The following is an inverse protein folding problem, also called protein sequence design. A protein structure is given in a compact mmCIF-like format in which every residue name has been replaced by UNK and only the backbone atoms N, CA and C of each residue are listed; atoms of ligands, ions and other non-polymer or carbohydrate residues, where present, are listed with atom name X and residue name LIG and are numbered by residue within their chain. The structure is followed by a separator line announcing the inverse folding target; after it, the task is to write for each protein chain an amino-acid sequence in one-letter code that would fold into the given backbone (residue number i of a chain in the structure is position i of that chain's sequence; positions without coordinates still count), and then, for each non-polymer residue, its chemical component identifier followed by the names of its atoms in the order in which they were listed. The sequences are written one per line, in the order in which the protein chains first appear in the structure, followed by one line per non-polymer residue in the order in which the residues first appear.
data_IF_560752510687
#
_entry.id   IF_560752510687
#
_cell.length_a   1.000
_cell.length_b   1.000
_cell.length_c   1.000
_cell.angle_alpha   90.00
_cell.angle_beta   90.00
_cell.angle_gamma   90.00
#
_symmetry.space_group_name_H-M   'P 1'
#
loop_
_entity.id
_entity.type
_entity.pdbx_description
1 polymer ?
#
# COMPACT_ATOMS: atom_id res chain seq x y z
N UNK A 1 62.93 -27.82 33.28
CA UNK A 1 64.12 -27.36 34.22
C UNK A 1 63.38 -25.93 34.64
N UNK A 2 62.81 -25.68 35.89
CA UNK A 2 63.29 -24.75 36.71
C UNK A 2 61.87 -23.35 35.86
N UNK A 3 60.82 -22.96 37.25
CA UNK A 3 60.65 -22.05 37.88
C UNK A 3 60.70 -20.60 37.38
N UNK A 4 59.45 -20.10 37.33
CA UNK A 4 59.06 -19.29 38.69
C UNK A 4 57.43 -18.45 38.50
N UNK A 5 57.19 -19.04 39.82
CA UNK A 5 55.43 -18.40 40.06
C UNK A 5 55.74 -17.21 40.93
N UNK A 6 55.18 -16.38 40.61
CA UNK A 6 54.59 -15.14 41.30
C UNK A 6 53.26 -14.64 41.53
N UNK A 7 52.89 -14.88 42.35
CA UNK A 7 51.51 -14.90 43.01
C UNK A 7 51.59 -13.04 43.31
N UNK A 8 50.35 -12.30 42.89
CA UNK A 8 50.09 -11.32 43.19
C UNK A 8 48.23 -11.40 43.65
N UNK A 9 48.34 -11.22 44.79
CA UNK A 9 46.79 -10.64 45.66
C UNK A 9 46.75 -9.81 45.69
N UNK A 10 45.42 -9.03 44.34
CA UNK A 10 44.99 -7.75 44.75
C UNK A 10 43.65 -7.93 45.35
N UNK A 11 43.51 -7.52 46.80
CA UNK A 11 42.20 -7.39 47.41
C UNK A 11 41.11 -6.42 46.50
N UNK A 12 40.61 -6.76 45.94
CA UNK A 12 39.37 -5.86 45.17
C UNK A 12 37.87 -6.04 45.89
N UNK A 13 38.01 -4.97 47.14
CA UNK A 13 36.68 -4.49 47.96
C UNK A 13 35.64 -4.16 46.79
N UNK A 14 34.69 -5.26 46.86
CA UNK A 14 33.32 -5.13 46.52
C UNK A 14 32.37 -4.32 47.14
N UNK A 15 32.14 -3.47 46.67
CA UNK A 15 31.31 -2.12 46.96
C UNK A 15 29.98 -2.59 46.06
N UNK A 16 29.25 -3.22 46.81
CA UNK A 16 27.87 -3.42 46.37
C UNK A 16 26.74 -2.10 46.62
N UNK A 17 27.30 -1.32 45.22
CA UNK A 17 25.70 -0.75 45.24
C UNK A 17 24.56 -1.17 44.90
N UNK A 18 23.66 -1.17 45.93
CA UNK A 18 22.56 -2.19 45.79
C UNK A 18 21.52 -1.19 45.05
N UNK A 19 21.75 -0.89 43.50
CA UNK A 19 20.54 -0.42 42.94
C UNK A 19 19.30 -1.18 43.08
N UNK A 20 18.68 -0.10 44.03
CA UNK A 20 16.87 -0.09 44.38
C UNK A 20 16.95 0.00 42.80
N UNK A 21 16.36 -0.91 42.10
CA UNK A 21 15.92 -0.67 40.55
C UNK A 21 14.25 -0.72 40.92
N UNK A 22 13.89 0.60 41.54
CA UNK A 22 12.37 1.25 41.05
C UNK A 22 12.18 0.96 39.73
N UNK A 23 12.07 -0.14 39.10
CA UNK A 23 11.10 -0.39 38.17
C UNK A 23 9.66 0.36 37.78
N UNK A 24 9.82 1.72 38.36
CA UNK A 24 8.38 2.31 37.78
C UNK A 24 7.87 2.18 36.51
N UNK A 25 7.10 1.46 36.40
CA UNK A 25 6.54 1.32 34.90
C UNK A 25 6.63 2.47 34.69
N UNK A 26 7.26 3.01 33.42
CA UNK A 26 7.30 4.44 32.64
C UNK A 26 5.52 4.95 32.20
N UNK A 27 5.34 5.52 33.25
CA UNK A 27 4.15 5.93 33.03
C UNK A 27 3.94 6.89 31.79
N UNK A 28 3.20 6.19 30.33
CA UNK A 28 2.17 6.75 29.60
C UNK A 28 2.14 8.42 29.62
N UNK A 29 3.36 9.28 29.43
CA UNK A 29 2.70 10.67 29.68
C UNK A 29 2.04 10.70 28.44
N UNK A 30 0.63 11.17 28.74
CA UNK A 30 0.19 11.37 27.79
C UNK A 30 0.55 13.47 27.37
N UNK A 31 1.43 13.23 26.56
CA UNK A 31 1.53 14.84 26.12
C UNK A 31 0.51 15.26 25.35
N UNK A 32 -0.01 16.12 25.84
CA UNK A 32 -1.43 17.19 24.93
C UNK A 32 -0.93 17.89 24.65
N UNK A 33 -0.55 17.45 23.11
CA UNK A 33 0.17 19.24 22.61
C UNK A 33 -1.43 20.28 22.52
N UNK A 34 -2.61 19.83 22.77
CA UNK A 34 -3.70 20.84 22.55
C UNK A 34 -4.09 20.74 21.11
N UNK A 35 -3.89 19.71 20.60
CA UNK A 35 -4.54 19.82 19.12
C UNK A 35 -5.30 18.60 19.42
N UNK A 36 -6.69 18.89 18.47
CA UNK A 36 -7.92 17.67 18.76
C UNK A 36 -7.53 16.77 18.09
N UNK A 37 -6.74 15.50 18.29
CA UNK A 37 -6.01 14.54 17.69
C UNK A 37 -7.64 13.65 17.48
N UNK A 38 -8.41 13.76 18.42
CA UNK A 38 -9.98 12.63 18.87
C UNK A 38 -10.50 12.63 17.40
N UNK A 39 -10.84 14.22 17.37
CA UNK A 39 -11.43 14.85 15.90
C UNK A 39 -10.92 14.48 14.95
N UNK A 40 -9.74 14.52 14.54
CA UNK A 40 -9.02 13.92 13.34
C UNK A 40 -9.14 12.47 13.27
N UNK A 41 -8.80 11.78 14.20
CA UNK A 41 -9.00 10.58 13.96
C UNK A 41 -10.38 9.63 13.84
N UNK A 42 -11.37 10.48 14.39
CA UNK A 42 -12.88 10.61 13.96
C UNK A 42 -12.95 10.82 12.02
N UNK A 43 -12.53 11.59 12.13
CA UNK A 43 -12.83 12.47 11.02
C UNK A 43 -12.28 10.88 9.80
N UNK A 44 -10.79 10.46 10.09
CA UNK A 44 -10.38 9.96 9.45
C UNK A 44 -10.92 8.74 9.08
N UNK A 45 -11.50 7.86 10.42
CA UNK A 45 -12.42 6.94 10.28
C UNK A 45 -13.80 6.88 9.76
N UNK A 46 -14.65 7.71 9.65
CA UNK A 46 -15.80 7.76 9.32
C UNK A 46 -16.11 8.37 8.07
N UNK A 47 -14.86 9.25 7.30
CA UNK A 47 -14.99 9.83 6.47
C UNK A 47 -13.61 9.35 5.12
N UNK A 48 -12.96 8.42 5.30
CA UNK A 48 -11.81 7.78 4.69
C UNK A 48 -11.85 6.55 4.64
N UNK A 49 -11.85 5.87 6.29
CA UNK A 49 -11.39 4.61 6.27
C UNK A 49 -12.70 3.85 5.38
N UNK A 50 -13.97 4.08 6.64
CA UNK A 50 -14.74 3.12 6.50
C UNK A 50 -15.65 3.38 5.38
N UNK A 51 -15.89 4.51 4.75
CA UNK A 51 -16.41 4.43 3.68
C UNK A 51 -15.45 4.14 2.13
N UNK A 52 -14.53 4.61 2.13
CA UNK A 52 -13.58 3.99 0.38
C UNK A 52 -13.89 2.19 0.83
N UNK A 53 -13.62 1.78 2.41
CA UNK A 53 -13.37 -0.02 2.46
C UNK A 53 -14.27 -0.25 1.99
N UNK A 54 -16.32 0.25 2.22
CA UNK A 54 -16.80 0.08 1.71
C UNK A 54 -17.32 -0.11 0.24
N UNK A 55 -16.71 1.21 -0.49
CA UNK A 55 -16.76 1.09 -1.60
C UNK A 55 -15.54 -0.01 -2.32
N UNK A 56 -14.55 -0.13 -2.14
CA UNK A 56 -13.74 -1.04 -2.52
C UNK A 56 -14.53 -2.83 -2.31
N UNK A 57 -14.96 -3.31 -1.54
CA UNK A 57 -15.63 -4.13 -0.62
C UNK A 57 -17.26 -4.14 -1.84
N UNK A 58 -17.99 -2.90 -2.42
CA UNK A 58 -19.13 -3.41 -3.66
C UNK A 58 -18.18 -3.37 -4.61
N UNK A 59 -16.96 -2.87 -4.78
CA UNK A 59 -16.67 -3.16 -6.52
C UNK A 59 -16.16 -4.31 -6.20
N UNK A 60 -15.50 -5.44 -5.51
CA UNK A 60 -15.24 -6.55 -5.42
C UNK A 60 -16.04 -7.53 -5.18
N UNK A 61 -17.56 -6.93 -4.87
CA UNK A 61 -18.56 -7.81 -5.05
C UNK A 61 -18.94 -7.88 -5.78
N UNK A 62 -19.23 -6.65 -7.01
CA UNK A 62 -19.23 -6.74 -8.77
C UNK A 62 -18.51 -7.27 -9.24
N UNK A 63 -17.42 -7.10 -9.15
CA UNK A 63 -16.36 -8.14 -9.67
C UNK A 63 -16.94 -9.24 -9.85
N UNK A 64 -16.46 -10.17 -8.06
CA UNK A 64 -17.18 -11.46 -8.37
C UNK A 64 -18.13 -11.83 -8.83
N UNK A 65 -19.29 -11.07 -8.88
CA UNK A 65 -20.17 -11.37 -9.93
C UNK A 65 -19.80 -11.16 -11.26
N UNK A 66 -19.66 -10.58 -11.68
CA UNK A 66 -19.30 -10.75 -13.80
C UNK A 66 -18.09 -11.65 -13.63
N UNK A 67 -17.18 -11.81 -12.98
CA UNK A 67 -16.36 -13.75 -13.15
C UNK A 67 -17.02 -14.49 -12.46
N UNK A 68 -18.60 -14.57 -11.95
CA UNK A 68 -19.00 -15.88 -11.97
C UNK A 68 -20.28 -16.02 -13.29
N UNK A 69 -20.55 -14.97 -13.74
CA UNK A 69 -21.26 -14.88 -14.99
C UNK A 69 -19.88 -15.23 -16.25
N UNK A 70 -18.98 -15.07 -16.08
CA UNK A 70 -17.95 -15.18 -17.35
C UNK A 70 -17.61 -16.70 -17.02
N UNK A 71 -17.25 -16.98 -15.52
CA UNK A 71 -17.10 -18.82 -15.53
C UNK A 71 -17.99 -19.58 -15.99
N UNK A 72 -19.45 -19.42 -16.14
CA UNK A 72 -20.35 -20.14 -16.53
C UNK A 72 -20.68 -20.51 -17.91
N UNK A 73 -20.35 -19.01 -18.68
CA UNK A 73 -20.31 -18.56 -20.30
C UNK A 73 -19.67 -17.81 -20.68
N UNK A 74 -18.51 -18.03 -20.88
CA UNK A 74 -17.37 -17.40 -21.66
C UNK A 74 -17.66 -17.16 -22.47
N UNK A 75 -17.97 -15.90 -22.68
CA UNK A 75 -18.15 -15.14 -23.94
C UNK A 75 -17.52 -13.66 -24.50
N UNK A 76 -17.62 -13.03 -25.08
CA UNK A 76 -16.79 -11.26 -25.38
C UNK A 76 -17.46 -10.55 -24.48
N UNK A 77 -19.07 -10.83 -24.28
CA UNK A 77 -20.06 -9.66 -23.25
C UNK A 77 -19.63 -10.29 -21.98
N UNK A 78 -19.25 -10.85 -21.29
CA UNK A 78 -18.90 -11.17 -20.04
C UNK A 78 -17.65 -10.85 -19.81
N UNK A 79 -16.80 -11.29 -20.85
CA UNK A 79 -14.98 -11.05 -20.89
C UNK A 79 -14.82 -9.53 -20.55
N UNK A 80 -15.82 -8.33 -21.26
CA UNK A 80 -15.97 -6.93 -21.50
C UNK A 80 -16.39 -6.52 -20.37
N UNK A 81 -17.48 -7.21 -19.44
CA UNK A 81 -17.97 -6.83 -17.96
C UNK A 81 -17.02 -6.96 -17.24
N UNK A 82 -16.24 -8.41 -17.23
CA UNK A 82 -15.19 -8.42 -16.23
C UNK A 82 -14.12 -7.61 -16.07
N UNK A 83 -13.62 -7.26 -17.15
CA UNK A 83 -13.02 -6.44 -17.31
C UNK A 83 -12.52 -4.35 -17.08
N UNK A 84 -14.02 -4.37 -17.41
CA UNK A 84 -14.57 -2.93 -16.74
C UNK A 84 -14.90 -2.90 -14.96
N UNK A 85 -15.48 -4.43 -14.66
CA UNK A 85 -15.39 -4.04 -13.03
C UNK A 85 -14.02 -4.10 -12.36
N UNK A 86 -13.39 -4.91 -13.21
CA UNK A 86 -11.98 -5.11 -12.35
C UNK A 86 -10.98 -3.66 -12.45
N UNK A 87 -11.34 -2.76 -13.72
CA UNK A 87 -10.97 -1.63 -13.58
C UNK A 87 -11.31 -0.60 -12.54
N UNK A 88 -12.70 -0.55 -12.26
CA UNK A 88 -13.67 -0.43 -10.87
C UNK A 88 -13.09 -0.77 -10.03
N UNK A 89 -12.68 -1.82 -9.29
CA UNK A 89 -11.75 -2.34 -8.60
C UNK A 89 -10.95 -1.77 -8.30
N UNK A 90 -9.67 -1.80 -8.88
CA UNK A 90 -8.50 -1.01 -9.16
C UNK A 90 -8.58 0.10 -8.73
N UNK A 91 -9.58 1.36 -9.27
CA UNK A 91 -9.99 2.36 -9.04
C UNK A 91 -10.46 2.54 -7.58
N UNK A 92 -11.22 1.87 -7.36
CA UNK A 92 -11.52 1.91 -5.91
C UNK A 92 -10.44 1.34 -4.51
N UNK A 93 -9.44 0.57 -4.91
CA UNK A 93 -8.05 0.15 -4.32
C UNK A 93 -7.26 1.28 -3.89
N UNK A 94 -6.89 2.19 -5.24
CA UNK A 94 -6.08 3.36 -4.55
C UNK A 94 -6.59 4.56 -3.68
N UNK A 95 -7.67 4.25 -3.18
CA UNK A 95 -8.61 5.05 -2.32
C UNK A 95 -8.40 4.16 -0.62
N UNK A 96 -7.94 2.63 -0.81
CA UNK A 96 -7.50 2.32 0.55
C UNK A 96 -6.41 1.56 0.39
N UNK A 97 -5.18 1.59 -0.28
CA UNK A 97 -3.82 1.09 -0.36
C UNK A 97 -3.12 1.63 0.67
N UNK A 98 -3.37 2.58 1.48
CA UNK A 98 -1.62 3.20 2.73
C UNK A 98 -3.57 2.50 3.67
N UNK A 99 -4.33 1.98 4.29
CA UNK A 99 -5.36 1.95 4.97
C UNK A 99 -4.77 0.61 5.78
N UNK A 100 -3.58 0.46 6.30
CA UNK A 100 -2.73 -0.95 6.98
C UNK A 100 -2.69 -0.43 8.60
N UNK A 101 -4.12 -1.19 9.00
CA UNK A 101 -4.34 -0.84 10.27
C UNK A 101 -5.67 -2.11 10.72
N UNK A 102 -5.49 -2.47 12.04
CA UNK A 102 -6.24 -3.17 12.25
C UNK A 102 -5.97 -4.51 11.92
N UNK A 103 -7.37 -5.13 11.39
CA UNK A 103 -7.33 -6.50 10.69
C UNK A 103 -6.41 -6.70 9.41
N UNK A 104 -6.83 -5.39 8.19
CA UNK A 104 -5.77 -5.16 7.17
C UNK A 104 -4.45 -5.87 7.66
N UNK A 105 -3.80 -4.96 8.61
CA UNK A 105 -2.25 -5.38 8.73
C UNK A 105 -2.04 -6.71 9.47
N UNK A 106 -2.96 -7.64 10.10
CA UNK A 106 -2.58 -8.90 10.77
C UNK A 106 -2.04 -9.60 9.49
N UNK A 107 -0.63 -10.38 10.13
CA UNK A 107 -0.21 -11.35 9.51
C UNK A 107 -0.48 -12.19 8.44
N UNK A 108 -2.00 -13.24 9.38
CA UNK A 108 -2.79 -13.66 8.62
C UNK A 108 -3.58 -12.84 7.39
N UNK A 109 -3.94 -12.05 7.26
CA UNK A 109 -4.68 -11.23 6.53
C UNK A 109 -3.92 -10.70 5.53
N UNK A 110 -3.33 -9.92 5.91
CA UNK A 110 -1.97 -9.59 4.99
C UNK A 110 -2.72 -9.00 3.54
N UNK A 111 -3.52 -7.82 3.97
CA UNK A 111 -4.71 -7.99 2.98
C UNK A 111 -4.06 -6.76 1.42
N UNK A 112 -3.35 -5.73 1.74
CA UNK A 112 -3.05 -4.78 0.89
C UNK A 112 -1.70 -5.89 -0.50
N UNK A 113 -1.02 -6.65 0.63
CA UNK A 113 0.12 -7.46 -0.40
C UNK A 113 -1.11 -8.71 -1.09
N UNK A 114 -1.95 -8.77 -0.92
CA UNK A 114 -2.69 -10.14 -1.24
C UNK A 114 -3.59 -9.25 -2.06
N UNK A 115 -4.17 -8.58 -1.93
CA UNK A 115 -4.81 -7.92 -3.08
C UNK A 115 -4.04 -7.25 -4.39
N UNK A 116 -2.92 -6.31 -4.50
CA UNK A 116 -2.54 -5.60 -5.39
C UNK A 116 -0.78 -5.75 -4.94
N UNK A 117 -0.06 -6.82 -5.58
CA UNK A 117 1.11 -6.94 -5.29
C UNK A 117 1.84 -7.68 -6.81
N UNK A 118 2.32 -6.68 -7.11
CA UNK A 118 2.88 -6.64 -8.79
C UNK A 118 4.51 -6.96 -8.84
N UNK A 119 5.15 -7.20 -10.08
CA UNK A 119 4.34 -7.48 -11.04
C UNK A 119 4.19 -8.64 -11.15
N UNK A 120 2.94 -9.68 -11.83
CA UNK A 120 2.53 -11.19 -11.84
C UNK A 120 3.44 -11.85 -12.29
N UNK A 121 3.38 -13.01 -11.34
CA UNK A 121 3.77 -14.44 -12.04
C UNK A 121 2.97 -15.12 -12.62
N UNK A 122 2.95 -14.97 -14.15
CA UNK A 122 2.46 -15.70 -14.64
C UNK A 122 2.53 -17.27 -14.62
N UNK A 123 3.61 -18.27 -14.69
CA UNK A 123 3.49 -19.41 -14.67
C UNK A 123 3.21 -19.66 -13.50
N UNK A 124 3.35 -19.14 -12.04
CA UNK A 124 2.55 -19.55 -10.71
C UNK A 124 1.21 -19.87 -10.80
N UNK A 125 0.28 -18.88 -11.67
CA UNK A 125 -0.54 -18.45 -11.71
C UNK A 125 -1.04 -19.56 -12.30
N UNK A 126 -0.77 -20.21 -13.47
CA UNK A 126 -0.70 -21.24 -14.49
C UNK A 126 -0.62 -22.89 -13.50
N UNK A 127 0.23 -22.71 -12.95
CA UNK A 127 0.60 -23.89 -12.34
C UNK A 127 -0.59 -23.99 -10.40
N UNK A 128 -1.13 -23.12 -10.14
CA UNK A 128 -1.86 -22.87 -9.28
C UNK A 128 -3.08 -23.47 -9.54
N UNK A 129 -3.48 -22.95 -10.95
CA UNK A 129 -4.60 -23.46 -11.59
C UNK A 129 -4.78 -24.82 -11.86
N UNK A 130 -4.05 -25.46 -12.37
CA UNK A 130 -3.67 -26.80 -12.99
C UNK A 130 -3.44 -27.55 -11.35
N UNK A 131 -3.30 -27.15 -10.28
CA UNK A 131 -3.17 -28.13 -9.19
C UNK A 131 -4.15 -27.60 -7.97
N UNK A 132 -4.98 -27.36 -8.59
CA UNK A 132 -6.49 -26.79 -8.23
C UNK A 132 -5.63 -26.17 -6.10
N UNK A 133 -4.54 -25.29 -6.05
CA UNK A 133 -4.24 -24.61 -5.09
C UNK A 133 -4.85 -23.41 -5.22
N UNK A 134 -5.62 -23.26 -3.98
CA UNK A 134 -6.33 -21.81 -3.82
C UNK A 134 -6.58 -21.59 -2.55
N UNK A 135 -5.43 -21.99 -1.28
CA UNK A 135 -5.14 -21.50 -0.22
C UNK A 135 -4.68 -20.55 -0.79
N UNK A 136 -5.00 -19.03 -0.69
CA UNK A 136 -4.36 -17.27 -1.01
C UNK A 136 -3.59 -17.17 0.12
N UNK A 137 -3.99 -17.58 1.87
CA UNK A 137 -3.51 -17.31 2.49
C UNK A 137 -2.37 -17.90 3.14
N UNK A 138 -2.00 -18.81 2.54
CA UNK A 138 -1.05 -19.75 2.96
C UNK A 138 -0.13 -19.42 1.37
N UNK A 139 -0.23 -19.45 0.47
CA UNK A 139 0.40 -18.66 -0.64
C UNK A 139 1.23 -17.42 -0.78
N UNK A 140 0.34 -16.50 0.11
CA UNK A 140 0.84 -15.56 0.87
C UNK A 140 2.47 -15.71 1.58
N UNK A 141 2.91 -16.56 2.40
CA UNK A 141 3.80 -17.09 2.79
C UNK A 141 5.12 -18.33 1.72
N UNK A 142 4.68 -18.64 1.00
CA UNK A 142 5.68 -19.22 0.19
C UNK A 142 6.72 -17.94 -0.92
N UNK A 143 7.06 -17.97 -0.98
CA UNK A 143 8.04 -17.17 -2.44
C UNK A 143 7.47 -17.34 -3.11
N UNK A 144 6.98 -16.24 -3.90
CA UNK A 144 6.11 -15.86 -4.96
C UNK A 144 4.74 -15.90 -4.75
N UNK A 145 4.03 -16.42 -4.31
CA UNK A 145 2.88 -16.73 -3.67
C UNK A 145 2.10 -15.51 -3.65
N UNK A 146 2.46 -14.11 -3.00
CA UNK A 146 2.06 -13.11 -2.94
C UNK A 146 1.90 -12.58 -4.86
N UNK A 147 2.71 -12.82 -5.69
CA UNK A 147 2.56 -11.86 -6.91
C UNK A 147 1.38 -13.11 -7.78
N UNK A 148 1.27 -14.25 -7.56
CA UNK A 148 0.27 -14.97 -8.02
C UNK A 148 -1.68 -15.12 -7.86
N UNK A 149 -2.03 -14.07 -6.88
CA UNK A 149 -2.96 -13.74 -6.70
C UNK A 149 -3.24 -12.24 -6.82
N UNK A 150 -4.84 -11.78 -6.33
CA UNK A 150 -5.05 -10.23 -6.48
C UNK A 150 -5.78 -10.03 -7.42
N UNK A 151 -5.41 -8.62 -7.68
CA UNK A 151 -6.15 -8.21 -8.98
C UNK A 151 -5.10 -8.25 -10.12
N UNK A 152 -3.59 -8.23 -9.43
CA UNK A 152 -2.38 -8.50 -10.69
C UNK A 152 -3.31 -9.69 -11.56
N UNK A 153 -3.01 -10.98 -11.03
CA UNK A 153 -3.81 -12.22 -11.18
C UNK A 153 -5.23 -11.98 -12.13
N UNK A 154 -5.75 -11.78 -11.40
CA UNK A 154 -7.08 -11.31 -12.36
C UNK A 154 -6.98 -10.57 -13.77
N UNK A 155 -6.11 -9.70 -13.87
CA UNK A 155 -5.46 -8.97 -14.74
C UNK A 155 -4.60 -9.96 -15.94
N UNK A 156 -3.83 -10.49 -15.33
CA UNK A 156 -3.22 -11.54 -16.20
C UNK A 156 -4.61 -12.33 -16.70
N UNK A 157 -5.00 -13.06 -16.29
CA UNK A 157 -6.52 -14.16 -16.49
C UNK A 157 -7.20 -13.60 -17.71
N UNK A 158 -7.83 -12.39 -17.78
CA UNK A 158 -8.68 -11.83 -18.65
C UNK A 158 -7.92 -10.97 -19.77
N UNK A 159 -6.61 -10.48 -19.21
CA UNK A 159 -5.89 -9.60 -20.40
C UNK A 159 -4.76 -10.19 -20.81
N UNK A 160 -4.43 -11.04 -20.70
CA UNK A 160 -2.87 -11.27 -20.57
C UNK A 160 -2.60 -12.52 -20.48
N UNK A 161 -3.43 -13.96 -20.66
CA UNK A 161 -3.90 -15.10 -20.83
C UNK A 161 -3.15 -15.34 -22.39
N UNK A 162 -3.61 -14.81 -23.19
CA UNK A 162 -3.72 -14.70 -24.55
C UNK A 162 -3.13 -13.17 -24.88
N UNK A 163 -3.01 -13.22 -26.33
CA UNK A 163 -2.77 -11.58 -27.36
C UNK A 163 -4.09 -11.37 -27.30
N UNK A 164 -4.49 -12.08 -28.35
CA UNK A 164 -6.00 -11.92 -28.70
C UNK A 164 -7.75 -12.41 -27.52
N UNK A 165 -8.56 -11.83 -27.94
CA UNK A 165 -9.98 -11.82 -26.93
C UNK A 165 -10.37 -13.31 -27.49
N UNK A 166 -10.51 -13.65 -28.54
CA UNK A 166 -10.60 -15.12 -29.05
C UNK A 166 -10.17 -15.90 -28.65
N UNK A 167 -8.60 -15.69 -28.49
CA UNK A 167 -7.99 -16.67 -28.29
C UNK A 167 -7.91 -17.14 -26.40
N UNK A 168 -8.11 -15.96 -25.68
CA UNK A 168 -8.53 -15.44 -24.24
C UNK A 168 -9.59 -16.27 -24.23
N UNK A 169 -10.55 -16.73 -24.93
CA UNK A 169 -11.94 -17.00 -24.71
C UNK A 169 -11.98 -18.59 -25.18
N UNK A 170 -11.52 -19.01 -26.26
CA UNK A 170 -10.89 -20.55 -26.75
C UNK A 170 -10.48 -21.39 -25.34
N UNK A 171 -9.16 -20.47 -24.76
CA UNK A 171 -8.54 -20.59 -23.09
C UNK A 171 -9.74 -21.53 -22.05
N UNK A 172 -10.76 -20.25 -22.06
CA UNK A 172 -12.24 -20.66 -21.21
C UNK A 172 -12.91 -21.61 -21.65
N UNK A 173 -13.07 -22.04 -23.33
CA UNK A 173 -14.08 -22.41 -23.40
C UNK A 173 -13.85 -23.95 -23.90
N UNK A 174 -12.60 -24.56 -24.65
CA UNK A 174 -12.31 -25.67 -25.34
C UNK A 174 -10.62 -25.85 -25.00
N UNK A 175 -9.78 -24.78 -24.28
CA UNK A 175 -8.22 -25.38 -23.91
C UNK A 175 -8.44 -26.14 -22.45
N UNK A 176 -7.20 -26.79 -22.78
CA UNK A 176 -7.42 -28.17 -21.74
C UNK A 176 -7.83 -27.59 -20.38
N UNK A 177 -7.56 -26.59 -19.69
CA UNK A 177 -7.37 -26.11 -18.55
C UNK A 177 -8.20 -25.42 -18.40
N UNK A 178 -9.42 -25.08 -19.53
CA UNK A 178 -10.74 -24.37 -18.99
C UNK A 178 -11.47 -24.32 -18.26
N UNK A 179 -11.61 -25.45 -17.17
CA UNK A 179 -12.12 -25.75 -15.78
C UNK A 179 -11.04 -25.38 -14.87
N UNK A 180 -9.91 -25.54 -14.99
CA UNK A 180 -8.82 -24.85 -13.94
C UNK A 180 -8.71 -23.57 -14.01
N UNK A 181 -8.87 -22.54 -15.21
CA UNK A 181 -8.83 -21.61 -15.20
C UNK A 181 -9.71 -20.58 -15.19
N UNK A 182 -11.16 -21.55 -15.04
CA UNK A 182 -12.59 -20.47 -14.36
C UNK A 182 -12.54 -20.58 -13.25
N UNK A 183 -12.27 -21.90 -12.69
CA UNK A 183 -12.26 -22.23 -10.61
C UNK A 183 -11.51 -21.45 -10.34
N UNK A 184 -9.94 -20.83 -10.79
CA UNK A 184 -8.84 -20.59 -10.40
C UNK A 184 -9.41 -18.83 -10.07
N UNK A 185 -10.07 -18.18 -11.32
CA UNK A 185 -10.40 -16.74 -10.95
C UNK A 185 -11.46 -16.60 -10.56
N UNK A 186 -12.43 -17.51 -10.18
CA UNK A 186 -13.56 -17.73 -9.15
C UNK A 186 -13.16 -17.59 -8.00
N UNK A 187 -12.02 -18.04 -7.57
CA UNK A 187 -11.45 -18.35 -6.03
C UNK A 187 -10.61 -16.75 -6.05
N UNK A 188 -9.95 -16.68 -6.66
CA UNK A 188 -9.18 -15.20 -6.60
C UNK A 188 -10.41 -13.88 -6.24
N UNK A 189 -11.73 -13.68 -6.85
CA UNK A 189 -12.44 -12.68 -6.75
C UNK A 189 -13.53 -13.21 -5.68
N UNK A 190 -13.20 -14.56 -5.17
CA UNK A 190 -14.48 -14.95 -3.78
C UNK A 190 -13.14 -14.17 -2.95
N UNK A 191 -11.67 -14.53 -2.87
CA UNK A 191 -10.91 -14.12 -1.86
C UNK A 191 -10.53 -12.69 -1.38
N UNK A 192 -10.36 -12.11 -2.80
CA UNK A 192 -10.55 -10.45 -2.38
C UNK A 192 -11.94 -10.03 -1.67
N UNK A 193 -13.60 -10.51 -1.80
CA UNK A 193 -13.89 -10.39 -1.37
C UNK A 193 -14.39 -10.23 -0.15
N UNK A 194 -14.04 -11.82 0.38
CA UNK A 194 -13.86 -12.28 1.59
C UNK A 194 -12.70 -10.88 2.79
N UNK A 195 -11.85 -11.09 2.13
CA UNK A 195 -10.62 -10.10 2.52
C UNK A 195 -11.22 -8.49 3.00
N UNK A 196 -11.91 -8.32 2.27
CA UNK A 196 -12.83 -6.61 2.19
C UNK A 196 -13.44 -7.08 3.19
N UNK A 197 -14.57 -7.98 3.09
CA UNK A 197 -15.34 -8.23 3.82
C UNK A 197 -15.20 -8.34 5.77
N UNK A 198 -13.56 -9.15 5.76
CA UNK A 198 -13.36 -8.85 7.22
C UNK A 198 -12.61 -7.93 7.61
N UNK A 199 -11.93 -6.71 6.63
CA UNK A 199 -11.31 -5.77 7.19
C UNK A 199 -12.51 -4.84 7.67
N UNK A 200 -13.20 -5.16 6.66
CA UNK A 200 -14.75 -3.99 6.85
C UNK A 200 -15.62 -4.22 8.31
N UNK A 201 -15.91 -5.19 8.62
CA UNK A 201 -16.62 -6.13 10.00
C UNK A 201 -15.69 -5.27 10.99
N UNK A 202 -14.33 -5.63 10.80
CA UNK A 202 -13.34 -5.39 12.08
C UNK A 202 -13.77 -3.72 12.27
N UNK A 203 -13.52 -3.11 11.54
CA UNK A 203 -13.84 -1.64 11.43
C UNK A 203 -14.84 -1.30 11.85
N UNK A 204 -16.30 -1.65 11.70
CA UNK A 204 -17.51 -1.87 12.28
C UNK A 204 -17.48 -2.03 13.45
N UNK A 205 -17.04 -3.44 13.61
CA UNK A 205 -17.00 -4.24 14.62
C UNK A 205 -16.41 -4.17 16.11
N UNK A 206 -16.03 -2.82 16.00
CA UNK A 206 -15.30 -2.04 17.21
C UNK A 206 -13.78 -1.38 17.15
N UNK A 207 -13.43 -1.86 16.17
CA UNK A 207 -12.09 -1.35 15.71
C UNK A 207 -11.36 0.39 15.91
N UNK A 208 -12.60 0.39 14.89
CA UNK A 208 -13.41 2.42 14.45
C UNK A 208 -13.07 2.96 16.37
N UNK A 209 -14.40 2.15 17.21
CA UNK A 209 -13.70 2.95 18.41
C UNK A 209 -12.37 2.87 19.01
N UNK A 210 -11.84 2.06 19.12
CA UNK A 210 -10.27 1.79 19.43
C UNK A 210 -9.19 2.40 19.16
N UNK A 211 -9.59 2.78 17.81
CA UNK A 211 -8.77 4.25 16.67
C UNK A 211 -8.95 5.08 17.15
N UNK A 212 -10.22 5.51 17.79
CA UNK A 212 -10.52 7.09 17.75
C UNK A 212 -9.85 7.43 19.11
N UNK A 213 -10.17 6.63 19.70
CA UNK A 213 -9.75 6.40 21.63
C UNK A 213 -8.09 6.51 21.60
N UNK A 214 -7.56 5.99 20.60
CA UNK A 214 -5.92 6.02 21.11
C UNK A 214 -5.48 7.23 20.62
N UNK A 215 -5.50 7.90 21.63
CA UNK A 215 -4.94 9.92 20.93
C UNK A 215 -3.65 9.74 21.49
N UNK A 216 -2.93 8.47 21.62
CA UNK A 216 -1.67 8.93 22.76
C UNK A 216 -0.55 8.90 21.06
N UNK A 217 0.62 9.25 22.11
CA UNK A 217 1.34 10.57 21.05
C UNK A 217 2.96 8.78 21.13
N UNK A 218 2.82 7.53 21.22
CA UNK A 218 3.45 6.81 21.07
C UNK A 218 3.34 6.04 19.82
N UNK A 219 4.24 5.53 19.70
CA UNK A 219 4.49 4.23 18.28
C UNK A 219 3.63 3.45 18.16
N UNK A 220 2.52 3.22 19.49
CA UNK A 220 1.43 2.66 19.27
C UNK A 220 0.08 3.03 19.30
N UNK A 221 0.14 4.73 18.98
CA UNK A 221 -0.83 5.38 19.07
C UNK A 221 -1.35 5.19 17.65
N UNK A 222 -2.59 5.90 17.33
CA UNK A 222 -3.05 5.65 15.93
C UNK A 222 -2.82 6.31 15.15
N UNK A 223 -2.72 7.79 15.42
CA UNK A 223 -2.06 9.07 14.21
C UNK A 223 -0.67 8.24 14.02
N UNK A 224 0.07 7.58 14.97
CA UNK A 224 1.65 7.22 14.91
C UNK A 224 1.34 5.93 13.50
N UNK A 225 0.80 5.37 13.90
CA UNK A 225 0.34 4.09 13.07
C UNK A 225 0.09 4.32 11.77
N UNK A 226 -0.91 5.60 11.60
CA UNK A 226 -1.51 5.99 10.29
C UNK A 226 -0.56 6.54 9.35
N UNK A 227 0.77 7.61 10.06
CA UNK A 227 1.47 8.44 9.32
C UNK A 227 2.29 7.12 9.10
N UNK A 228 3.03 6.51 9.72
CA UNK A 228 3.55 5.40 9.11
C UNK A 228 3.46 4.57 8.01
N UNK A 229 1.83 4.14 8.17
CA UNK A 229 1.67 2.99 6.90
C UNK A 229 1.22 4.66 5.20
N UNK A 230 0.70 5.75 5.46
CA UNK A 230 0.67 6.71 5.07
C UNK A 230 1.74 7.21 3.89
N UNK A 231 2.98 7.04 5.20
CA UNK A 231 4.14 7.39 4.17
C UNK A 231 5.29 6.21 3.79
N UNK A 232 4.69 5.44 4.27
CA UNK A 232 5.12 3.60 3.45
C UNK A 232 4.49 3.32 2.39
N UNK A 233 3.24 3.79 2.17
CA UNK A 233 2.69 3.51 1.48
C UNK A 233 2.87 4.89 -0.21
N UNK A 234 3.32 6.07 0.51
CA UNK A 234 4.08 6.98 -0.55
C UNK A 234 5.09 6.49 -1.05
N UNK A 235 6.14 6.38 -0.58
CA UNK A 235 7.81 5.25 -0.56
C UNK A 235 7.70 4.44 -1.93
N UNK A 236 6.83 3.33 -1.24
CA UNK A 236 6.93 2.15 -1.77
C UNK A 236 6.08 1.68 -2.95
N UNK A 237 4.79 2.21 -2.54
CA UNK A 237 3.66 1.91 -3.40
C UNK A 237 3.50 2.83 -4.52
N UNK A 238 3.48 4.10 -4.44
CA UNK A 238 2.98 5.23 -5.20
C UNK A 238 4.31 5.55 -6.07
N UNK A 239 5.28 5.96 -5.27
CA UNK A 239 6.48 6.69 -5.89
C UNK A 239 7.32 5.80 -6.66
N UNK A 240 7.55 4.60 -5.87
CA UNK A 240 8.82 3.44 -6.24
C UNK A 240 7.95 2.42 -6.71
N UNK A 241 6.62 1.39 -6.72
CA UNK A 241 6.11 0.79 -8.01
C UNK A 241 5.70 1.17 -9.04
N UNK A 242 4.92 2.41 -9.00
CA UNK A 242 3.87 2.81 -9.84
C UNK A 242 4.93 3.72 -10.92
N UNK A 243 5.55 4.34 -10.81
CA UNK A 243 6.51 4.94 -11.44
C UNK A 243 8.58 4.50 -11.06
N UNK A 244 8.87 4.66 -10.29
CA UNK A 244 10.24 4.37 -10.35
C UNK A 244 10.75 2.97 -10.93
N UNK A 245 10.25 2.53 -10.43
CA UNK A 245 10.41 0.61 -10.66
C UNK A 245 10.07 0.62 -12.32
N UNK A 246 9.28 0.86 -13.20
CA UNK A 246 8.67 0.85 -14.27
C UNK A 246 10.04 1.87 -15.13
N UNK A 247 10.21 3.09 -14.79
CA UNK A 247 11.04 4.19 -15.42
C UNK A 247 12.71 3.54 -15.41
N UNK A 248 12.87 2.53 -14.55
CA UNK A 248 14.57 2.49 -14.26
C UNK A 248 15.44 3.21 -13.08
N UNK A 249 14.53 4.47 -12.81
CA UNK A 249 15.10 4.95 -11.76
C UNK A 249 15.66 4.61 -10.30
N UNK A 250 14.68 3.38 -10.23
CA UNK A 250 14.78 1.92 -8.73
C UNK A 250 14.96 0.95 -9.68
N UNK A 251 15.67 0.13 -8.39
CA UNK A 251 15.90 -1.34 -9.22
C UNK A 251 14.87 -1.86 -7.78
N UNK A 252 14.20 -2.61 -8.08
CA UNK A 252 13.14 -3.32 -6.98
C UNK A 252 14.11 -4.44 -6.22
N UNK A 253 14.77 -5.11 -5.05
CA UNK A 253 15.39 -5.97 -4.40
C UNK A 253 15.85 -6.81 -5.01
N UNK A 254 14.57 -7.33 -5.70
CA UNK A 254 14.46 -8.97 -6.44
C UNK A 254 15.64 -8.85 -7.61
N UNK A 255 15.70 -8.36 -7.88
CA UNK A 255 16.02 -7.46 -9.12
C UNK A 255 17.37 -7.58 -9.43
N UNK A 256 18.12 -8.01 -10.68
CA UNK A 256 19.27 -7.77 -10.39
C UNK A 256 19.67 -6.18 -10.65
N UNK A 257 20.65 -4.93 -10.14
CA UNK A 257 20.69 -3.57 -10.40
C UNK A 257 21.03 -3.56 -11.78
N UNK A 258 20.13 -2.48 -12.31
CA UNK A 258 20.07 -1.81 -13.60
C UNK A 258 19.37 -0.75 -13.91
N UNK A 259 20.17 0.29 -14.23
CA UNK A 259 18.81 1.58 -14.45
C UNK A 259 18.25 1.45 -15.80
N UNK A 260 18.17 0.25 -16.41
CA UNK A 260 17.22 0.05 -17.53
C UNK A 260 15.79 -0.04 -17.35
N UNK A 261 14.70 0.93 -17.94
CA UNK A 261 13.55 0.76 -17.97
C UNK A 261 13.31 -0.68 -18.00
N UNK A 262 11.91 -0.77 -17.15
CA UNK A 262 11.53 -2.43 -16.82
C UNK A 262 9.54 -1.95 -17.37
N UNK A 263 9.04 -2.10 -18.13
CA UNK A 263 7.97 -1.66 -18.54
C UNK A 263 7.25 -2.78 -18.00
N UNK A 264 7.31 -3.80 -17.88
CA UNK A 264 6.98 -4.74 -17.16
C UNK A 264 6.34 -5.32 -15.88
N UNK A 265 7.01 -4.03 -15.05
CA UNK A 265 6.97 -3.77 -13.58
C UNK A 265 5.70 -2.55 -13.51
N UNK A 266 4.61 -2.01 -14.35
CA UNK A 266 3.91 -0.94 -14.24
C UNK A 266 2.21 -1.82 -13.47
N UNK A 267 1.67 -0.96 -12.78
CA UNK A 267 0.40 -1.59 -12.45
C UNK A 267 -0.17 -2.07 -13.56
N UNK A 268 -1.60 -3.01 -13.45
CA UNK A 268 -2.02 -3.41 -14.48
C UNK A 268 -1.03 -3.99 -15.69
N UNK A 269 -0.59 -4.69 -15.48
CA UNK A 269 0.46 -5.19 -16.74
C UNK A 269 0.43 -5.56 -18.05
N UNK A 270 -1.26 -6.30 -18.07
CA UNK A 270 -2.44 -6.66 -19.03
C UNK A 270 -3.20 -5.53 -19.45
N UNK A 271 -3.86 -4.67 -19.02
CA UNK A 271 -4.44 -3.45 -19.10
C UNK A 271 -3.90 -2.17 -19.16
N UNK A 272 -2.14 -2.14 -19.60
CA UNK A 272 -1.66 -0.89 -19.69
C UNK A 272 -2.18 0.52 -19.44
N UNK A 273 -3.26 0.73 -20.55
CA UNK A 273 -3.61 1.93 -20.72
C UNK A 273 -4.43 2.21 -19.00
N UNK A 274 -5.00 1.74 -18.44
CA UNK A 274 -5.22 2.56 -17.24
C UNK A 274 -4.25 2.59 -15.91
N UNK A 275 -2.95 2.44 -16.43
CA UNK A 275 -1.67 2.50 -15.56
C UNK A 275 -1.42 3.89 -15.19
N UNK A 276 -1.37 4.90 -16.19
CA UNK A 276 -1.16 6.31 -15.47
C UNK A 276 -2.35 6.89 -14.77
N UNK A 277 -4.12 6.26 -14.98
CA UNK A 277 -5.07 6.92 -13.94
C UNK A 277 -4.65 6.34 -12.72
N UNK A 278 -3.76 5.30 -12.62
CA UNK A 278 -3.76 4.13 -10.79
C UNK A 278 -2.78 5.38 -10.42
N UNK A 279 -1.69 5.56 -11.06
CA UNK A 279 -1.04 6.64 -10.41
C UNK A 279 -1.60 8.11 -10.03
N UNK A 280 -2.15 8.67 -10.90
CA UNK A 280 -2.70 9.40 -11.00
C UNK A 280 -3.52 9.92 -9.41
N UNK A 281 -4.83 9.09 -9.78
CA UNK A 281 -5.45 8.61 -8.62
C UNK A 281 -4.94 8.17 -7.01
N UNK A 282 -3.93 7.46 -6.95
CA UNK A 282 -3.66 7.07 -5.61
C UNK A 282 -2.69 8.41 -5.02
N UNK A 283 -2.03 9.06 -6.16
CA UNK A 283 -1.30 10.40 -5.78
C UNK A 283 -2.35 11.80 -5.43
N UNK A 284 -3.39 11.51 -5.97
CA UNK A 284 -4.82 12.65 -5.91
C UNK A 284 -5.26 12.16 -4.10
N UNK A 285 -5.66 10.38 -3.82
CA UNK A 285 -6.34 10.67 -2.57
C UNK A 285 -5.21 10.77 -1.58
N UNK A 286 -3.86 9.96 -2.11
CA UNK A 286 -2.89 11.04 -0.81
C UNK A 286 -3.12 12.17 -0.77
N UNK A 287 -3.30 13.28 -1.58
CA UNK A 287 -2.91 14.65 -1.23
C UNK A 287 -4.63 15.27 -0.37
N UNK A 288 -5.74 14.24 -0.60
CA UNK A 288 -7.30 14.60 0.03
C UNK A 288 -7.12 13.64 1.34
N UNK A 289 -6.02 12.81 1.37
CA UNK A 289 -6.31 12.54 3.23
C UNK A 289 -5.47 13.65 4.29
N UNK A 290 -4.24 14.06 3.32
CA UNK A 290 -3.24 14.79 3.83
C UNK A 290 -4.30 16.56 4.14
N UNK A 291 -5.27 16.74 3.05
CA UNK A 291 -5.68 17.72 3.41
C UNK A 291 -6.98 18.10 4.43
N UNK A 292 -7.72 16.49 4.76
CA UNK A 292 -8.63 16.06 5.35
C UNK A 292 -9.76 16.15 4.57
N UNK A 293 -9.68 16.09 3.48
CA UNK A 293 -11.35 15.74 1.49
C UNK A 293 -11.33 14.95 1.79
N UNK A 294 -12.47 14.29 2.50
CA UNK A 294 -12.82 12.60 3.02
C UNK A 294 -13.98 12.61 1.73
N UNK A 295 -14.68 11.57 1.52
CA UNK A 295 -15.53 10.93 0.48
C UNK A 295 -16.48 11.80 0.60
N UNK A 296 -17.69 12.59 -0.87
CA UNK A 296 -18.56 13.22 -0.94
C UNK A 296 -18.21 14.71 -0.50
N UNK A 297 -16.86 14.87 -0.79
CA UNK A 297 -16.26 16.56 -0.03
C UNK A 297 -16.52 16.82 1.50
N UNK A 298 -16.69 15.92 2.24
CA UNK A 298 -16.36 16.18 4.05
C UNK A 298 -15.64 15.97 3.72
N UNK A 299 -15.10 18.05 4.50
CA UNK A 299 -13.79 18.02 5.10
C UNK A 299 -14.12 18.05 6.69
N UNK A 300 -12.57 17.80 7.33
CA UNK A 300 -12.44 18.23 8.74
C UNK A 300 -10.84 17.94 8.88
N UNK A 301 -10.41 18.08 10.33
CA UNK A 301 -9.12 17.63 10.79
C UNK A 301 -8.20 16.30 10.17
N UNK A 302 -7.30 17.25 9.59
CA UNK A 302 -6.00 16.13 8.91
C UNK A 302 -4.77 16.97 9.38
N UNK A 303 -3.96 15.73 8.79
CA UNK A 303 -2.60 16.35 8.89
C UNK A 303 -1.98 17.86 8.75
N UNK A 304 -2.79 18.28 7.32
CA UNK A 304 -2.61 19.38 7.35
C UNK A 304 -2.54 20.38 8.51
N UNK A 305 -3.89 20.84 8.89
CA UNK A 305 -4.19 21.12 10.18
C UNK A 305 -3.05 21.11 11.14
N UNK A 306 -3.10 19.75 11.52
CA UNK A 306 -2.36 19.31 12.73
C UNK A 306 -0.63 19.89 12.85
N UNK A 307 0.08 20.01 11.36
CA UNK A 307 1.02 20.63 11.15
C UNK A 307 0.93 22.41 11.17
N UNK A 308 -0.40 22.95 11.13
CA UNK A 308 -0.64 24.08 10.89
C UNK A 308 -0.30 24.56 12.55
N UNK A 309 -1.03 23.87 13.24
CA UNK A 309 -1.33 24.07 14.47
C UNK A 309 -0.07 23.82 15.22
N UNK A 310 0.56 23.45 14.81
CA UNK A 310 2.09 22.66 15.65
C UNK A 310 3.34 23.85 15.12
N UNK A 311 2.74 24.41 14.17
CA UNK A 311 3.67 25.69 13.61
C UNK A 311 3.56 26.99 14.38
N UNK A 312 1.97 26.99 15.20
CA UNK A 312 1.85 28.16 16.00
C UNK A 312 2.90 27.92 16.80
N UNK A 313 3.27 26.77 17.57
CA UNK A 313 4.06 26.83 18.51
C UNK A 313 5.71 27.15 18.54
N UNK A 314 6.26 26.26 17.38
CA UNK A 314 7.28 26.52 16.80
C UNK A 314 7.76 26.96 15.20
N UNK A 315 8.10 28.01 15.10
CA UNK A 315 8.33 28.59 14.03
C UNK A 315 9.07 27.89 12.40
N UNK A 316 9.91 26.92 13.16
CA UNK A 316 10.89 26.00 12.24
C UNK A 316 9.56 25.27 11.14
N UNK A 317 8.75 25.40 11.03
CA UNK A 317 8.07 24.81 10.06
C UNK A 317 6.58 24.94 9.75
N UNK A 318 6.50 26.77 9.64
CA UNK A 318 5.34 27.66 9.42
C UNK A 318 4.99 27.69 7.99
N UNK A 319 5.94 26.91 6.75
CA UNK A 319 5.33 26.78 5.60
C UNK A 319 5.16 25.51 5.06
N UNK A 320 5.25 24.53 5.99
CA UNK A 320 5.62 23.10 5.78
C UNK A 320 4.96 22.51 5.11
N UNK A 321 3.14 22.98 5.65
CA UNK A 321 1.87 21.85 5.27
C UNK A 321 1.87 22.68 3.71
N UNK A 322 2.05 23.78 3.54
CA UNK A 322 1.90 24.29 2.00
C UNK A 322 2.88 23.85 1.06
N UNK A 323 4.06 23.39 1.60
CA UNK A 323 5.32 22.97 0.83
C UNK A 323 4.81 21.45 0.19
N UNK A 324 4.16 20.43 1.66
CA UNK A 324 3.80 19.33 0.88
C UNK A 324 2.82 19.08 -0.04
N UNK A 325 1.56 20.09 0.43
CA UNK A 325 0.38 20.28 -0.79
C UNK A 325 1.28 21.04 -2.45
N UNK A 326 1.68 22.05 -2.48
CA UNK A 326 2.55 22.12 -3.70
C UNK A 326 3.20 20.98 -4.04
N UNK A 327 3.81 20.44 -3.88
CA UNK A 327 4.63 19.38 -3.95
C UNK A 327 4.22 18.27 -4.33
N UNK A 328 2.66 17.62 -3.92
CA UNK A 328 1.91 16.68 -4.07
C UNK A 328 1.15 17.56 -5.85
N UNK A 329 0.57 18.70 -5.77
CA UNK A 329 0.04 19.93 -7.29
C UNK A 329 0.96 19.10 -8.15
N UNK A 330 2.55 19.41 -7.62
CA UNK A 330 3.53 19.39 -9.27
C UNK A 330 3.70 18.22 -9.30
N UNK A 331 3.53 16.75 -8.63
CA UNK A 331 3.94 15.83 -8.92
C UNK A 331 2.65 15.60 -9.71
N UNK A 332 1.40 15.40 -8.96
CA UNK A 332 -0.42 15.16 -9.87
C UNK A 332 0.16 16.07 -11.52
N UNK A 333 0.82 17.23 -11.63
CA UNK A 333 0.72 18.14 -12.85
C UNK A 333 1.78 17.17 -14.24
N UNK A 334 2.78 16.47 -13.38
CA UNK A 334 3.70 15.86 -13.82
C UNK A 334 3.60 14.44 -14.38
N UNK A 335 2.55 13.69 -13.79
CA UNK A 335 1.83 12.66 -13.83
C UNK A 335 0.70 12.91 -14.85
N UNK A 336 -0.07 13.88 -14.72
CA UNK A 336 -0.97 14.10 -15.93
C UNK A 336 -1.03 14.24 -17.45
N UNK A 337 0.42 14.35 -17.29
CA UNK A 337 0.80 14.75 -18.90
C UNK A 337 1.35 13.81 -19.86
N UNK A 338 1.73 12.33 -18.67
CA UNK A 338 2.59 11.41 -19.35
C UNK A 338 1.19 10.32 -20.22
N UNK A 339 1.33 9.54 -21.17
CA UNK A 339 0.45 8.62 -21.71
C UNK A 339 -0.18 7.58 -20.81
N UNK A 340 -1.45 7.74 -21.26
CA UNK A 340 -2.06 7.17 -20.49
C UNK A 340 -1.68 5.40 -20.36
N UNK A 341 -0.95 4.55 -20.97
CA UNK A 341 -0.23 3.43 -21.26
C UNK A 341 0.94 3.69 -20.85
N UNK A 342 1.53 3.44 -20.11
CA UNK A 342 2.72 4.03 -18.91
C UNK A 342 4.17 3.19 -19.50
N UNK A 343 3.38 2.10 -20.50
CA UNK A 343 4.33 1.30 -21.30
C UNK A 343 5.07 2.01 -22.31
N UNK A 344 3.82 2.46 -23.23
CA UNK A 344 4.29 3.35 -24.38
C UNK A 344 4.92 4.66 -23.90
N UNK A 345 5.12 5.04 -22.77
CA UNK A 345 5.19 6.93 -22.14
C UNK A 345 6.63 6.26 -22.02
N UNK A 346 7.23 5.27 -21.48
CA UNK A 346 8.61 4.58 -21.07
C UNK A 346 9.27 4.71 -22.49
N UNK A 347 8.52 3.97 -23.80
CA UNK A 347 9.21 3.46 -24.50
C UNK A 347 9.11 4.82 -25.57
N UNK A 348 8.51 5.97 -25.76
CA UNK A 348 8.64 7.20 -26.80
C UNK A 348 9.28 8.37 -25.74
N UNK A 349 8.66 8.39 -24.25
CA UNK A 349 9.62 9.63 -23.91
C UNK A 349 10.21 8.89 -22.40
N UNK A 350 10.54 8.64 -22.21
CA UNK A 350 11.45 8.23 -20.83
C UNK A 350 11.69 9.69 -19.63
N UNK A 351 12.10 10.67 -20.48
CA UNK A 351 12.19 11.57 -19.98
C UNK A 351 11.50 12.17 -18.64
N UNK A 352 10.32 12.01 -19.77
CA UNK A 352 9.04 13.06 -18.58
C UNK A 352 8.56 12.10 -17.75
N UNK A 353 8.82 10.56 -17.50
CA UNK A 353 8.15 9.41 -16.92
C UNK A 353 8.79 9.47 -15.29
N UNK A 354 10.52 10.49 -15.94
CA UNK A 354 11.67 10.05 -14.75
C UNK A 354 11.49 11.19 -14.09
N UNK A 355 10.65 12.52 -15.12
CA UNK A 355 10.24 13.71 -14.12
C UNK A 355 8.87 13.49 -13.26
N UNK A 356 8.37 12.99 -13.29
CA UNK A 356 6.72 12.66 -12.78
C UNK A 356 7.67 11.62 -11.27
N UNK A 357 8.71 10.93 -11.57
CA UNK A 357 9.19 10.24 -10.44
C UNK A 357 9.83 11.72 -9.73
N UNK A 358 10.62 12.19 -9.80
CA UNK A 358 11.60 13.14 -8.86
C UNK A 358 10.59 14.23 -8.65
N UNK A 359 9.34 14.42 -9.16
CA UNK A 359 8.45 15.23 -8.57
C UNK A 359 7.79 14.60 -7.20
N UNK A 360 7.62 13.19 -7.19
CA UNK A 360 7.00 12.11 -6.60
C UNK A 360 8.47 12.98 -5.09
N UNK A 361 10.11 12.55 -5.65
CA UNK A 361 10.73 12.08 -4.83
C UNK A 361 11.20 13.26 -4.11
N UNK A 362 10.87 14.74 -4.39
CA UNK A 362 10.93 15.85 -3.75
C UNK A 362 10.01 15.72 -2.30
N UNK A 363 9.28 15.17 -2.53
CA UNK A 363 8.13 15.50 -1.31
C UNK A 363 8.56 14.50 -0.17
N UNK A 364 9.34 13.63 -0.18
CA UNK A 364 9.73 11.93 0.46
C UNK A 364 10.38 13.06 1.92
N UNK A 365 11.25 13.74 1.86
CA UNK A 365 11.88 14.47 2.97
C UNK A 365 10.49 15.23 3.65
N UNK A 366 9.88 15.92 3.00
CA UNK A 366 9.06 16.49 3.53
C UNK A 366 8.03 15.43 4.67
N UNK A 367 7.37 14.78 3.69
CA UNK A 367 6.49 14.01 4.46
C UNK A 367 7.23 12.69 5.52
N UNK A 368 8.69 12.10 5.53
CA UNK A 368 9.09 11.56 6.30
C UNK A 368 10.37 11.92 7.62
N UNK A 369 10.39 13.07 6.70
CA UNK A 369 11.47 13.53 8.04
C UNK A 369 10.57 14.86 8.87
N UNK A 370 10.66 15.89 8.12
CA UNK A 370 9.82 17.16 8.32
C UNK A 370 8.58 17.31 8.81
N UNK A 371 7.57 16.03 8.31
CA UNK A 371 6.28 16.00 8.84
C UNK A 371 6.58 15.10 10.56
N UNK A 372 7.32 13.90 10.09
CA UNK A 372 7.08 13.51 11.00
C UNK A 372 8.12 13.65 12.51
N UNK A 373 8.99 14.76 12.31
CA UNK A 373 9.34 15.42 13.52
C UNK A 373 8.62 16.64 13.82
N UNK A 374 7.83 17.52 12.71
CA UNK A 374 7.18 18.63 13.28
C UNK A 374 5.56 17.80 14.13
N UNK A 375 5.54 16.40 13.92
CA UNK A 375 4.33 16.14 14.66
C UNK A 375 4.72 14.66 15.77
N UNK A 376 6.21 15.13 15.85
CA UNK A 376 6.41 14.16 16.78
C UNK A 376 6.93 12.58 16.71
N UNK A 377 6.79 11.81 15.60
CA UNK A 377 5.99 10.78 15.14
C UNK A 377 7.45 10.07 14.84
N UNK A 378 7.82 8.82 15.04
CA UNK A 378 8.97 7.73 14.75
C UNK A 378 8.46 7.47 13.85
N UNK A 379 9.21 7.30 12.49
CA UNK A 379 9.12 6.57 11.53
C UNK A 379 9.78 5.03 11.90
N UNK A 380 9.29 4.14 11.93
CA UNK A 380 9.38 2.66 12.08
C UNK A 380 9.48 1.53 11.28
N UNK A 381 9.55 1.67 9.75
CA UNK A 381 9.83 0.91 8.51
C UNK A 381 11.24 1.40 8.14
N UNK A 382 11.96 0.06 7.72
CA UNK A 382 13.13 0.71 7.15
C UNK A 382 12.89 0.70 5.42
N UNK A 383 13.63 2.14 5.35
CA UNK A 383 14.25 1.79 3.94
C UNK A 383 14.80 1.33 3.02
N UNK A 384 14.44 1.02 1.56
CA UNK A 384 15.43 0.20 0.84
C UNK A 384 16.20 0.86 -0.32
N UNK A 385 15.96 2.03 -0.36
CA UNK A 385 16.98 3.03 -1.28
C UNK A 385 17.84 3.70 -0.93
N UNK A 386 18.01 3.57 1.00
CA UNK A 386 19.43 4.31 1.40
C UNK A 386 19.29 6.13 1.41
N UNK A 387 17.61 6.41 1.71
CA UNK A 387 17.61 7.72 2.09
C UNK A 387 17.88 7.92 3.66
#
# INVERSE_FOLDING_TARGET
MNYFKLFFLALFCLVLFSCDGNDSPTENVKVDDGFDRKEMLRHWADNFIIPYTEKFKDEATNLDTKIKAFAQEPNQTHLTAVREALNKTYEAYQYIGFYRLGKAEEVSMNFLYRVNTYPTNTERIKQNAKDHNYNFRQLSEIQGGKIAQGLPAIDYLVNGLEPEDNAILMEYTSGQEAAAYKAYLSALSAEILKSATEVLADWKGGYRNKFVENTDSNASGSISLMVNAYVQYYEKNLRAAKIGYPSGVLTPMFLAQSEAPKPHLIESQFAPQYSRAYALLGTKTMLEFFQGKGINGKSGKSLQHYIDYMATKNAHHKTLSQDIVRQFEEAIKNIEVLNPNLKIQITQDLAQMKNAYFSLQQNVSKLKVDMAQSLNITISYMDTDGD
#
